data_IF_992540217365
#
_entry.id   IF_992540217365
#
_cell.length_a   1.000
_cell.length_b   1.000
_cell.length_c   1.000
_cell.angle_alpha   90.00
_cell.angle_beta   90.00
_cell.angle_gamma   90.00
#
_symmetry.space_group_name_H-M   'P 1'
#
loop_
_entity.id
_entity.type
_entity.pdbx_description
1 polymer ?
#
# COMPACT_ATOMS: atom_id res chain seq x y z
N UNK A 1 29.40 -2.07 -7.22
CA UNK A 1 28.53 -2.43 -8.03
C UNK A 1 27.34 -1.87 -7.05
N UNK A 2 26.82 -1.03 -7.24
CA UNK A 2 25.75 0.14 -6.89
C UNK A 2 24.32 -1.16 -6.68
N UNK A 3 23.92 -1.40 -6.00
CA UNK A 3 22.69 -2.38 -5.57
C UNK A 3 21.48 -2.02 -6.31
N UNK A 4 20.89 -2.74 -7.13
CA UNK A 4 19.77 -2.49 -8.00
C UNK A 4 18.76 -2.74 -6.30
N UNK A 5 18.23 -1.68 -6.00
CA UNK A 5 17.21 -1.66 -5.06
C UNK A 5 15.95 -0.61 -4.83
N UNK A 6 15.15 -0.81 -4.33
CA UNK A 6 13.75 0.38 -3.87
C UNK A 6 13.64 0.63 -2.90
N UNK A 7 13.69 1.63 -2.83
CA UNK A 7 13.16 2.91 -1.21
C UNK A 7 11.92 2.92 -1.37
N UNK A 8 11.40 1.80 -1.10
CA UNK A 8 9.74 2.04 -0.51
C UNK A 8 9.39 2.48 1.11
N UNK A 9 8.43 3.17 1.22
CA UNK A 9 7.86 3.49 2.26
C UNK A 9 6.41 2.81 2.53
N UNK A 10 6.43 2.64 4.25
CA UNK A 10 4.66 2.26 4.38
C UNK A 10 4.58 3.47 5.54
N UNK A 11 3.47 3.12 6.02
CA UNK A 11 2.21 3.58 7.56
C UNK A 11 2.93 2.17 8.58
N UNK A 12 3.48 1.82 9.58
CA UNK A 12 4.03 1.01 10.51
C UNK A 12 2.98 1.24 12.13
N UNK A 13 2.18 1.98 11.98
CA UNK A 13 1.35 2.25 13.28
C UNK A 13 0.11 2.68 12.66
N UNK A 14 -1.14 2.23 13.11
CA UNK A 14 -2.48 2.68 12.62
C UNK A 14 -2.59 4.13 12.52
N UNK A 15 -2.97 4.81 10.93
CA UNK A 15 -2.74 6.09 11.09
C UNK A 15 -4.21 6.15 11.56
N UNK A 16 -5.65 5.55 12.01
CA UNK A 16 -6.62 6.26 12.57
C UNK A 16 -6.12 6.30 14.14
N UNK A 17 -5.51 5.35 14.67
CA UNK A 17 -5.28 5.52 16.02
C UNK A 17 -3.85 7.16 16.30
N UNK A 18 -3.17 7.07 15.42
CA UNK A 18 -2.04 7.70 15.73
C UNK A 18 -2.67 9.64 15.97
N UNK A 19 -3.70 9.37 15.49
CA UNK A 19 -4.03 11.32 15.87
C UNK A 19 -4.41 11.62 17.02
N UNK A 20 -3.42 11.37 17.81
CA UNK A 20 -2.76 11.99 19.26
C UNK A 20 -1.32 13.13 18.88
N UNK A 21 -1.75 14.49 18.56
CA UNK A 21 -0.90 15.70 18.27
C UNK A 21 0.50 15.39 18.52
N UNK A 22 1.41 15.50 17.52
CA UNK A 22 2.99 15.66 17.43
C UNK A 22 3.54 14.83 16.75
N UNK A 23 3.16 13.51 16.56
CA UNK A 23 3.66 12.48 16.10
C UNK A 23 3.54 12.02 14.51
N UNK A 24 3.15 12.84 13.61
CA UNK A 24 3.08 12.76 12.09
C UNK A 24 4.70 12.46 11.07
N UNK A 25 5.56 12.90 11.76
CA UNK A 25 6.95 12.25 11.54
C UNK A 25 7.05 10.74 11.29
N UNK A 26 6.36 10.34 12.27
CA UNK A 26 7.33 8.84 13.15
C UNK A 26 6.16 7.45 13.11
N UNK A 27 5.66 8.06 11.63
CA UNK A 27 4.70 6.82 11.15
C UNK A 27 5.11 6.22 9.97
N UNK A 28 6.01 6.93 9.50
CA UNK A 28 6.41 5.90 8.00
C UNK A 28 7.56 5.56 8.45
N UNK A 29 8.18 4.34 7.62
CA UNK A 29 9.01 3.42 7.93
C UNK A 29 9.69 3.63 6.62
N UNK A 30 10.91 3.56 6.00
CA UNK A 30 11.37 3.49 5.09
C UNK A 30 12.36 2.43 4.75
N UNK A 31 11.30 1.09 3.70
CA UNK A 31 11.76 -0.31 3.76
C UNK A 31 12.75 -0.05 2.46
N UNK A 32 13.82 -0.58 2.46
CA UNK A 32 15.02 -1.14 1.36
C UNK A 32 14.87 -2.32 0.68
N UNK A 33 13.88 -2.50 -0.28
CA UNK A 33 13.40 -4.17 -1.16
C UNK A 33 14.71 -3.84 -1.70
N UNK A 34 15.50 -5.06 -1.64
CA UNK A 34 16.35 -5.38 -2.18
C UNK A 34 16.25 -6.93 -3.73
N UNK A 35 15.95 -5.96 -4.87
CA UNK A 35 14.89 -6.60 -5.54
C UNK A 35 15.40 -6.91 -7.02
N UNK A 36 15.65 -7.80 -7.36
CA UNK A 36 16.22 -7.78 -9.03
C UNK A 36 14.57 -7.42 -10.00
N UNK A 37 13.56 -7.80 -9.26
CA UNK A 37 12.62 -7.44 -10.37
C UNK A 37 11.99 -6.11 -10.34
N UNK A 38 11.42 -6.06 -12.08
CA UNK A 38 11.14 -4.62 -12.37
C UNK A 38 10.01 -4.32 -11.89
N UNK A 39 10.24 -2.79 -11.31
CA UNK A 39 8.79 -2.14 -10.81
C UNK A 39 8.31 -1.46 -11.69
N UNK A 40 7.42 -1.01 -11.82
CA UNK A 40 6.41 -0.33 -12.99
C UNK A 40 5.33 0.61 -12.24
N UNK A 41 4.88 1.44 -13.14
CA UNK A 41 4.16 2.51 -12.92
C UNK A 41 2.62 1.64 -12.09
N UNK A 42 2.07 2.41 -11.11
CA UNK A 42 0.61 2.12 -10.76
C UNK A 42 0.70 0.90 -10.06
N UNK A 43 2.02 0.99 -8.39
CA UNK A 43 2.90 0.29 -8.18
C UNK A 43 2.57 -1.41 -8.52
N UNK A 44 3.54 -2.17 -9.82
CA UNK A 44 3.47 -3.13 -9.97
C UNK A 44 4.24 -4.12 -9.97
N UNK A 45 4.50 -4.87 -9.27
CA UNK A 45 5.36 -6.75 -9.86
C UNK A 45 4.43 -7.76 -10.41
N UNK A 46 5.59 -8.47 -10.44
CA UNK A 46 4.60 -10.50 -10.87
C UNK A 46 4.08 -10.63 -10.21
N UNK A 47 3.92 -10.46 -8.90
CA UNK A 47 3.10 -11.01 -7.73
C UNK A 47 2.40 -9.86 -7.50
N UNK A 48 1.96 -8.83 -7.33
CA UNK A 48 1.68 -7.64 -6.89
C UNK A 48 1.45 -6.69 -7.74
N UNK A 49 -0.06 -6.09 -7.89
CA UNK A 49 -0.13 -4.98 -8.44
C UNK A 49 -1.54 -4.02 -8.04
N UNK A 50 -1.15 -2.77 -7.84
CA UNK A 50 -2.66 -2.30 -7.37
C UNK A 50 -3.55 -1.17 -8.30
N UNK A 51 -4.67 -1.48 -8.28
CA UNK A 51 -5.67 -1.31 -8.80
C UNK A 51 -6.42 -0.57 -8.58
N UNK A 52 -6.13 0.95 -8.33
CA UNK A 52 -6.81 1.97 -7.90
C UNK A 52 -8.06 2.39 -8.32
N UNK A 53 -9.51 2.62 -8.32
CA UNK A 53 -10.47 2.53 -8.53
C UNK A 53 -11.48 3.93 -7.95
N UNK A 54 -11.34 5.05 -8.28
CA UNK A 54 -11.93 6.17 -7.65
C UNK A 54 -13.78 5.40 -7.75
N UNK A 55 -14.01 5.54 -6.41
CA UNK A 55 -15.27 4.55 -5.76
C UNK A 55 -16.86 5.34 -6.15
N UNK A 56 -16.44 7.24 -6.33
CA UNK A 56 -17.26 7.56 -7.01
C UNK A 56 -18.18 7.87 -8.50
N UNK A 57 -16.77 7.58 -9.30
CA UNK A 57 -16.95 7.48 -10.89
C UNK A 57 -16.85 6.49 -11.35
N UNK A 58 -16.23 5.35 -10.99
CA UNK A 58 -15.97 4.32 -11.05
C UNK A 58 -14.17 4.29 -12.52
N UNK A 59 -13.65 5.52 -12.54
CA UNK A 59 -12.72 6.00 -13.43
C UNK A 59 -11.12 5.34 -13.00
N UNK A 60 -10.73 4.03 -13.35
CA UNK A 60 -8.83 4.27 -12.85
C UNK A 60 -8.30 5.80 -12.71
N UNK A 61 -8.00 5.65 -11.26
CA UNK A 61 -7.03 6.51 -10.77
C UNK A 61 -5.45 6.37 -11.07
N UNK A 62 -4.82 7.43 -11.76
CA UNK A 62 -3.87 7.53 -12.23
C UNK A 62 -2.65 6.72 -11.00
N UNK A 63 -1.91 5.80 -11.54
CA UNK A 63 -1.07 4.82 -10.81
C UNK A 63 0.46 5.99 -10.35
N UNK A 64 1.06 5.31 -9.10
CA UNK A 64 2.07 6.26 -8.69
C UNK A 64 2.76 5.84 -9.66
N UNK A 65 4.33 7.03 -9.98
CA UNK A 65 5.10 6.58 -10.96
C UNK A 65 6.52 6.26 -10.38
N UNK A 66 6.87 5.43 -10.79
CA UNK A 66 7.95 4.57 -10.02
C UNK A 66 9.05 5.65 -11.19
N UNK A 67 10.30 5.99 -9.78
CA UNK A 67 11.54 6.77 -10.51
C UNK A 67 12.54 5.58 -10.22
N UNK A 68 13.37 4.94 -11.71
CA UNK A 68 14.49 4.67 -11.46
C UNK A 68 15.67 5.47 -10.47
N UNK A 69 16.89 4.00 -10.34
CA UNK A 69 17.94 4.65 -9.69
C UNK A 69 18.82 5.71 -10.47
N UNK A 70 19.43 6.70 -10.17
CA UNK A 70 19.97 7.80 -10.87
C UNK A 70 21.48 7.80 -10.03
N UNK A 71 22.76 7.95 -10.82
CA UNK A 71 24.05 8.49 -9.81
C UNK A 71 24.09 9.27 -9.21
N UNK A 72 22.99 10.11 -8.38
CA UNK A 72 22.68 10.96 -7.46
C UNK A 72 21.63 10.12 -6.65
N UNK A 73 20.69 9.65 -6.83
CA UNK A 73 19.96 8.51 -6.14
C UNK A 73 20.20 7.22 -6.43
N UNK A 74 20.75 6.85 -5.68
CA UNK A 74 21.47 5.26 -5.69
C UNK A 74 20.10 4.11 -5.64
N UNK A 75 18.77 4.57 -5.03
CA UNK A 75 18.05 3.35 -4.79
C UNK A 75 16.78 3.94 -5.84
N UNK A 76 15.57 3.34 -6.76
CA UNK A 76 14.62 3.58 -7.54
C UNK A 76 13.28 3.93 -6.13
N UNK A 77 12.50 4.72 -6.67
CA UNK A 77 11.49 4.81 -5.85
C UNK A 77 10.26 5.20 -6.21
N UNK A 78 9.14 5.56 -5.49
CA UNK A 78 7.86 6.02 -6.27
C UNK A 78 7.90 7.36 -5.98
N UNK A 79 7.17 8.42 -6.98
CA UNK A 79 6.58 9.78 -7.00
C UNK A 79 5.63 9.76 -6.03
N UNK A 80 5.81 10.52 -4.73
CA UNK A 80 4.54 11.13 -4.09
C UNK A 80 4.29 12.45 -3.71
N UNK A 81 3.29 13.71 -3.73
CA UNK A 81 3.60 14.44 -3.61
C UNK A 81 3.55 14.70 -2.35
N UNK A 82 3.01 14.22 -1.74
CA UNK A 82 2.33 14.45 -0.16
C UNK A 82 2.63 13.00 0.66
N UNK A 83 3.35 12.91 1.34
CA UNK A 83 3.47 11.47 2.01
C UNK A 83 3.18 11.59 3.51
N UNK A 84 2.51 12.54 4.21
CA UNK A 84 1.94 13.16 5.38
C UNK A 84 0.73 12.85 4.81
N UNK A 85 -0.06 13.51 3.98
CA UNK A 85 -1.63 13.75 3.29
C UNK A 85 -1.58 11.79 3.78
N UNK A 86 -2.77 11.14 4.03
CA UNK A 86 -3.44 9.97 4.36
C UNK A 86 -4.71 9.66 2.88
N UNK A 87 -5.12 11.15 2.38
CA UNK A 87 -5.55 11.53 1.20
C UNK A 87 -5.45 11.07 -0.11
N UNK A 88 -3.47 11.86 0.09
CA UNK A 88 -2.96 11.45 -1.64
C UNK A 88 -2.97 10.34 -1.69
N UNK A 89 -3.56 9.53 -3.20
CA UNK A 89 -3.72 8.74 -3.87
C UNK A 89 -2.62 7.85 -3.93
N UNK A 90 -1.41 8.71 -4.45
CA UNK A 90 0.21 7.50 -4.54
C UNK A 90 0.62 7.51 -3.47
N UNK A 91 0.49 8.26 -2.16
CA UNK A 91 0.70 7.77 -0.99
C UNK A 91 0.13 6.36 -0.47
N UNK A 92 -1.33 6.44 -0.78
CA UNK A 92 -2.32 5.41 -0.56
C UNK A 92 -1.60 3.74 -1.32
N UNK A 93 -1.45 4.32 -2.93
CA UNK A 93 -1.14 3.30 -3.79
C UNK A 93 0.09 2.44 -3.32
N UNK A 94 1.31 3.43 -2.38
CA UNK A 94 2.36 2.87 -2.55
C UNK A 94 2.51 2.65 -1.06
N UNK A 95 1.99 2.98 0.17
CA UNK A 95 1.75 2.16 0.97
C UNK A 95 1.51 0.71 1.08
N UNK A 96 0.36 0.66 0.90
CA UNK A 96 -0.87 -0.59 0.58
C UNK A 96 0.55 -1.42 -0.14
N UNK A 97 0.83 -1.23 -0.85
CA UNK A 97 2.07 -1.97 -2.34
C UNK A 97 3.11 -2.61 -1.05
N UNK A 98 3.94 -1.72 -0.86
CA UNK A 98 4.57 -1.78 0.39
C UNK A 98 4.19 -2.24 1.47
N UNK A 99 3.39 -2.65 2.13
CA UNK A 99 3.21 -3.17 3.77
C UNK A 99 2.42 -5.11 2.50
N UNK A 100 1.89 -4.82 1.68
CA UNK A 100 1.83 -6.48 1.39
C UNK A 100 2.79 -6.86 1.08
N UNK A 101 3.87 -6.61 -0.08
CA UNK A 101 5.14 -7.09 -0.07
C UNK A 101 6.33 -7.49 1.35
N UNK A 102 5.82 -6.11 2.25
CA UNK A 102 6.65 -6.84 3.08
C UNK A 102 6.24 -8.37 4.00
N UNK A 103 4.88 -7.94 4.10
CA UNK A 103 4.11 -8.98 4.75
C UNK A 103 4.25 -10.39 4.22
N UNK A 104 4.24 -10.15 2.42
CA UNK A 104 4.62 -11.34 1.62
C UNK A 104 6.10 -12.01 2.20
N UNK A 105 6.85 -11.08 1.76
CA UNK A 105 8.38 -11.27 2.39
C UNK A 105 8.54 -12.05 3.33
N UNK A 106 7.92 -11.27 4.45
CA UNK A 106 7.98 -12.16 5.94
C UNK A 106 7.61 -13.58 5.89
N UNK A 107 6.47 -14.09 5.56
CA UNK A 107 5.66 -15.15 5.57
C UNK A 107 6.91 -15.93 4.71
N UNK A 108 7.38 -15.20 3.58
CA UNK A 108 8.41 -16.12 3.03
C UNK A 108 9.70 -16.28 3.20
N UNK A 109 10.16 -16.32 4.49
CA UNK A 109 11.06 -16.22 5.30
C UNK A 109 11.82 -17.89 5.81
N UNK A 110 12.75 -17.94 5.39
CA UNK A 110 13.30 -19.50 5.98
C UNK A 110 12.60 -20.19 7.19
N UNK A 111 12.49 -19.54 8.09
CA UNK A 111 12.14 -19.61 9.53
C UNK A 111 10.75 -19.48 9.55
N UNK A 112 9.73 -18.63 8.27
CA UNK A 112 8.45 -19.14 8.80
C UNK A 112 7.67 -20.22 7.79
N UNK A 113 7.26 -19.76 6.70
CA UNK A 113 6.82 -20.97 5.96
C UNK A 113 8.08 -21.64 4.78
N UNK A 114 8.99 -20.57 4.48
CA UNK A 114 10.38 -21.31 3.66
C UNK A 114 9.65 -21.97 2.42
N UNK A 115 8.80 -21.01 1.68
CA UNK A 115 8.39 -20.85 0.60
C UNK A 115 7.13 -19.79 -0.10
N UNK A 116 7.20 -19.94 -1.77
CA UNK A 116 6.23 -18.95 -1.79
C UNK A 116 4.80 -18.86 -1.71
N UNK A 117 4.22 -18.12 -0.80
CA UNK A 117 2.63 -17.34 -0.97
C UNK A 117 2.15 -18.23 -2.41
N UNK A 118 0.50 -18.60 -1.71
CA UNK A 118 0.25 -19.15 -2.99
C UNK A 118 -1.13 -18.52 -2.41
N UNK A 119 -2.04 -17.94 -3.63
CA UNK A 119 -3.63 -17.27 -3.39
C UNK A 119 -4.50 -18.65 -3.44
N UNK A 120 -5.51 -18.43 -2.92
CA UNK A 120 -6.49 -19.64 -3.03
C UNK A 120 -7.41 -19.42 -4.52
N UNK A 121 -7.30 -19.02 -5.32
CA UNK A 121 -7.41 -18.75 -6.39
C UNK A 121 -6.46 -18.99 -7.44
N UNK A 122 -6.47 -19.09 -9.28
CA UNK A 122 -5.84 -19.68 -9.65
C UNK A 122 -4.52 -18.79 -10.69
N UNK A 123 -3.85 -18.40 -10.22
CA UNK A 123 -3.00 -17.32 -10.79
C UNK A 123 -1.49 -16.76 -9.89
N UNK A 124 -1.20 -16.34 -9.93
CA UNK A 124 0.33 -15.66 -9.19
C UNK A 124 0.62 -14.57 -8.51
N UNK A 125 -0.35 -13.63 -9.46
CA UNK A 125 -0.41 -11.85 -9.20
C UNK A 125 -1.77 -11.52 -8.30
N UNK A 126 -1.22 -10.82 -7.28
CA UNK A 126 -2.64 -10.69 -6.12
C UNK A 126 -3.08 -8.96 -6.71
N UNK A 127 -4.26 -8.91 -7.10
CA UNK A 127 -4.84 -7.36 -7.41
C UNK A 127 -4.77 -6.90 -5.82
N UNK A 128 -4.74 -5.27 -5.35
CA UNK A 128 -4.90 -4.81 -4.49
C UNK A 128 -5.94 -3.82 -5.10
N UNK A 129 -6.62 -3.32 -4.31
CA UNK A 129 -7.65 -1.97 -4.31
C UNK A 129 -7.40 -1.07 -3.37
N UNK A 130 -6.87 0.12 -2.89
CA UNK A 130 -6.85 0.80 -1.64
C UNK A 130 -8.31 1.07 -1.44
N UNK A 131 -9.07 1.54 -2.23
CA UNK A 131 -10.20 2.49 -2.14
C UNK A 131 -11.31 1.54 -3.10
N UNK A 132 -11.74 0.30 -2.51
CA UNK A 132 -12.78 -0.49 -2.97
C UNK A 132 -14.14 0.12 -2.94
N UNK A 133 -14.69 1.14 -2.23
CA UNK A 133 -15.79 1.78 -1.87
C UNK A 133 -16.17 2.58 -0.08
N UNK A 134 -17.32 3.41 0.09
CA UNK A 134 -16.99 3.21 1.35
C UNK A 134 -17.78 2.54 2.36
N UNK A 135 -16.66 1.59 3.02
CA UNK A 135 -17.65 1.15 4.39
C UNK A 135 -16.30 0.68 5.36
N UNK A 136 -16.83 0.41 6.57
CA UNK A 136 -16.04 -0.06 7.65
C UNK A 136 -15.31 -1.16 7.37
N UNK A 137 -14.98 -1.91 6.46
CA UNK A 137 -14.16 -2.89 5.91
C UNK A 137 -13.23 -3.38 5.29
N UNK A 138 -12.35 -4.51 5.30
CA UNK A 138 -11.48 -5.30 4.28
C UNK A 138 -12.09 -6.06 3.77
N UNK A 139 -11.49 -6.91 2.33
CA UNK A 139 -12.31 -8.16 1.66
C UNK A 139 -11.20 -9.13 0.94
N UNK A 140 -10.40 -10.06 1.41
CA UNK A 140 -10.09 -11.22 0.44
C UNK A 140 -10.79 -11.48 -0.58
N UNK A 141 -11.10 -11.02 -1.74
CA UNK A 141 -12.18 -11.59 -2.63
C UNK A 141 -11.41 -12.69 -3.73
N UNK A 142 -11.82 -13.71 -3.81
CA UNK A 142 -11.20 -14.81 -4.25
C UNK A 142 -11.79 -14.78 -6.25
N UNK A 143 -12.65 -14.10 -6.81
CA UNK A 143 -13.42 -14.70 -7.78
C UNK A 143 -12.54 -13.47 -8.58
N UNK A 144 -12.26 -11.89 -7.68
CA UNK A 144 -11.80 -11.17 -8.45
C UNK A 144 -9.98 -10.74 -8.30
N UNK A 145 -9.71 -11.94 -7.30
CA UNK A 145 -8.12 -11.64 -6.98
C UNK A 145 -7.65 -10.87 -6.75
N UNK A 146 -8.35 -10.52 -5.87
CA UNK A 146 -8.27 -8.58 -5.01
C UNK A 146 -8.25 -8.84 -3.34
N UNK A 147 -7.71 -8.07 -2.81
CA UNK A 147 -7.82 -7.77 -1.69
C UNK A 147 -8.29 -6.30 -2.03
N UNK A 148 -9.46 -6.02 -1.15
CA UNK A 148 -9.98 -4.77 -1.51
C UNK A 148 -10.39 -3.70 -0.15
N UNK A 149 -9.62 -3.05 -0.25
CA UNK A 149 -9.70 -1.74 1.84
C UNK A 149 -11.02 -0.60 0.71
N UNK A 150 -11.62 -0.38 2.19
CA UNK A 150 -12.39 0.36 1.71
C UNK A 150 -11.89 1.64 3.56
N UNK A 151 -12.81 2.71 2.66
CA UNK A 151 -12.70 4.28 3.97
C UNK A 151 -14.14 4.59 4.45
N UNK A 152 -13.88 4.97 5.36
CA UNK A 152 -15.26 5.44 6.11
C UNK A 152 -14.87 6.73 7.06
N UNK A 153 -15.85 7.60 7.23
CA UNK A 153 -15.51 8.49 7.97
C UNK A 153 -16.31 8.20 9.30
N UNK A 154 -15.24 8.56 10.22
CA UNK A 154 -15.34 8.48 11.72
C UNK A 154 -15.99 10.13 11.81
N UNK A 155 -16.86 9.70 12.46
CA UNK A 155 -17.74 10.58 12.95
C UNK A 155 -17.79 11.29 14.60
N UNK A 156 -18.02 12.74 14.70
CA UNK A 156 -17.85 13.12 16.24
C UNK A 156 -19.23 12.89 16.75
N UNK A 157 -19.23 13.42 18.37
CA UNK A 157 -20.56 13.27 18.92
C UNK A 157 -21.68 13.82 18.28
N UNK A 158 -21.38 15.01 17.43
CA UNK A 158 -22.35 15.59 16.83
C UNK A 158 -22.56 15.20 15.47
N UNK A 159 -22.25 14.38 15.15
CA UNK A 159 -22.30 13.59 13.77
C UNK A 159 -21.51 14.37 12.66
N UNK A 160 -20.81 14.98 12.92
CA UNK A 160 -20.06 15.59 11.84
C UNK A 160 -18.96 14.79 11.65
N UNK A 161 -18.42 14.48 10.10
CA UNK A 161 -16.62 14.03 9.84
C UNK A 161 -15.95 14.57 10.66
N UNK A 162 -15.28 13.86 11.48
CA UNK A 162 -13.85 14.52 11.76
C UNK A 162 -12.79 14.26 11.22
N UNK A 163 -12.70 13.13 10.77
CA UNK A 163 -11.40 11.96 9.86
C UNK A 163 -11.95 11.35 8.75
N UNK A 164 -11.62 10.75 7.64
CA UNK A 164 -11.83 10.13 7.06
C UNK A 164 -10.81 8.71 7.04
N UNK A 165 -11.28 7.10 7.26
CA UNK A 165 -10.27 6.46 7.62
C UNK A 165 -10.14 5.41 6.52
N UNK A 166 -8.66 5.50 6.08
CA UNK A 166 -8.21 4.56 5.12
C UNK A 166 -7.69 2.95 5.97
N UNK A 167 -8.49 1.85 5.47
CA UNK A 167 -8.17 0.79 5.72
C UNK A 167 -6.62 0.22 5.18
N UNK A 168 -6.48 0.60 4.26
CA UNK A 168 -5.27 0.48 3.42
C UNK A 168 -3.94 1.19 4.02
N UNK A 169 -4.62 1.82 4.89
CA UNK A 169 -3.19 2.53 5.82
C UNK A 169 -2.97 1.99 7.19
N UNK A 170 -3.54 0.79 7.37
CA UNK A 170 -3.56 0.31 8.90
C UNK A 170 -2.84 -1.06 7.94
N UNK A 171 -1.58 -1.10 8.75
CA UNK A 171 -0.92 -2.54 8.67
C UNK A 171 -1.65 -3.78 9.44
N UNK A 172 -2.15 -3.78 10.72
CA UNK A 172 -2.95 -4.70 11.04
C UNK A 172 -4.21 -5.29 10.25
N UNK A 173 -4.88 -4.60 9.67
CA UNK A 173 -5.89 -5.18 8.76
C UNK A 173 -5.10 -5.62 7.44
N UNK A 174 -4.03 -5.16 6.94
CA UNK A 174 -3.06 -6.06 5.59
C UNK A 174 -2.97 -6.99 5.87
#
# INVERSE_FOLDING_TARGET
>A
MAGKGVRLQYVTVDYAASSLEGAEQKLLEGWLLKTDQEMLDGPITRRLAIVDIDPNTGALVPGARYQAATPTRHYGHYAIADQTDPTEPAFQQVSVFTTVLAVMDMFEEPDVLARPLRWAFDGEQLLVVPRAGRMANAFYHRDSRSLQFFFFDALGPDGQTIKEIFTCLSPDII
#
